data_IF_178797524878
#
_entry.id   IF_178797524878
#
_cell.length_a   1.000
_cell.length_b   1.000
_cell.length_c   1.000
_cell.angle_alpha   90.00
_cell.angle_beta   90.00
_cell.angle_gamma   90.00
#
_symmetry.space_group_name_H-M   'P 1'
#
loop_
_entity.id
_entity.type
_entity.pdbx_description
1 polymer ?
#
# COMPACT_ATOMS: atom_id res chain seq x y z
N UNK A 1 -19.17 26.96 15.07
CA UNK A 1 -20.56 26.50 15.03
C UNK A 1 -20.86 25.07 15.28
N UNK A 2 -20.67 24.63 15.97
CA UNK A 2 -21.24 23.34 16.49
C UNK A 2 -22.88 22.51 16.17
N UNK A 3 -22.96 21.89 14.82
CA UNK A 3 -23.58 21.53 13.83
C UNK A 3 -24.68 20.85 15.09
N UNK A 4 -26.08 20.41 15.71
CA UNK A 4 -26.81 19.91 16.48
C UNK A 4 -26.02 18.28 15.75
N UNK A 5 -25.69 17.62 16.71
CA UNK A 5 -25.52 15.58 16.32
C UNK A 5 -26.77 15.40 15.55
N UNK A 6 -26.25 15.17 14.51
CA UNK A 6 -27.61 14.23 13.34
C UNK A 6 -28.84 13.15 14.58
N UNK A 7 -29.72 13.29 14.69
CA UNK A 7 -30.84 12.36 15.76
C UNK A 7 -30.84 10.98 15.29
N UNK A 8 -30.84 10.89 13.61
CA UNK A 8 -30.45 9.54 12.93
C UNK A 8 -29.43 9.27 11.37
N UNK A 9 -28.34 8.37 11.86
CA UNK A 9 -28.25 8.08 10.63
C UNK A 9 -28.85 7.08 9.63
N UNK A 10 -28.38 7.98 8.07
CA UNK A 10 -29.27 7.16 6.95
C UNK A 10 -28.83 5.78 6.86
N UNK A 11 -29.37 5.18 6.24
CA UNK A 11 -28.35 3.16 5.77
C UNK A 11 -26.91 3.65 4.99
N UNK A 12 -26.90 4.81 4.32
CA UNK A 12 -25.85 5.45 3.65
C UNK A 12 -24.68 5.82 4.57
N UNK A 13 -24.98 6.39 5.78
CA UNK A 13 -23.85 7.05 6.52
C UNK A 13 -23.22 5.86 7.33
N UNK A 14 -24.48 4.65 7.69
CA UNK A 14 -24.17 3.29 8.44
C UNK A 14 -23.05 2.91 7.52
N UNK A 15 -23.44 2.51 6.59
CA UNK A 15 -22.78 1.32 5.46
C UNK A 15 -20.84 2.79 5.22
N UNK A 16 -21.14 3.31 5.53
CA UNK A 16 -19.68 4.37 5.33
C UNK A 16 -18.76 4.45 6.63
N UNK A 17 -19.53 4.06 7.62
CA UNK A 17 -19.50 4.01 9.00
C UNK A 17 -18.70 2.38 8.95
N UNK A 18 -19.54 1.85 8.69
CA UNK A 18 -18.87 0.01 8.30
C UNK A 18 -17.40 -0.13 7.91
N UNK A 19 -17.80 0.30 6.57
CA UNK A 19 -16.36 0.68 5.70
C UNK A 19 -15.41 0.73 6.35
N UNK A 20 -15.05 2.02 6.87
CA UNK A 20 -14.33 2.44 7.41
C UNK A 20 -14.20 1.94 8.45
N UNK A 21 -14.57 0.91 9.51
CA UNK A 21 -14.53 0.15 10.54
C UNK A 21 -13.17 -0.80 10.01
N UNK A 22 -13.69 -1.18 8.97
CA UNK A 22 -13.03 -2.76 8.15
C UNK A 22 -11.53 -1.96 7.45
N UNK A 23 -11.66 -1.11 6.89
CA UNK A 23 -10.55 -0.15 6.72
C UNK A 23 -9.56 0.19 7.89
N UNK A 24 -9.96 0.89 8.54
CA UNK A 24 -9.07 1.31 10.38
C UNK A 24 -8.38 0.03 10.68
N UNK A 25 -9.03 -1.13 10.96
CA UNK A 25 -9.28 -2.94 11.27
C UNK A 25 -7.61 -2.89 10.53
N UNK A 26 -8.05 -3.12 9.07
CA UNK A 26 -7.22 -3.79 8.26
C UNK A 26 -5.73 -2.69 8.46
N UNK A 27 -5.61 -1.34 8.51
CA UNK A 27 -4.85 -0.52 7.92
C UNK A 27 -3.67 -0.15 9.76
N UNK A 28 -4.81 -0.36 10.48
CA UNK A 28 -4.03 -0.38 12.26
C UNK A 28 -3.51 -1.60 12.93
N UNK A 29 -3.42 -2.97 11.89
CA UNK A 29 -3.76 -4.18 12.00
C UNK A 29 -4.00 -4.61 13.71
N UNK A 30 -5.55 -3.58 13.92
CA UNK A 30 -6.06 -4.47 15.17
C UNK A 30 -6.91 -5.74 15.11
N UNK A 31 -7.16 -6.74 16.36
CA UNK A 31 -7.58 -7.67 16.53
C UNK A 31 -9.06 -7.54 15.88
N UNK A 32 -9.66 -8.02 15.57
CA UNK A 32 -11.61 -8.02 14.79
C UNK A 32 -12.30 -7.75 16.55
N UNK A 33 -11.48 -8.51 17.66
CA UNK A 33 -12.22 -7.92 19.11
C UNK A 33 -12.26 -6.52 19.30
N UNK A 34 -11.51 -5.13 18.76
CA UNK A 34 -11.53 -4.35 18.94
C UNK A 34 -12.45 -3.62 18.82
N UNK A 35 -13.69 -3.49 18.43
CA UNK A 35 -14.69 -2.97 18.16
C UNK A 35 -15.96 -3.31 19.10
N UNK A 36 -15.61 -4.43 20.18
CA UNK A 36 -16.13 -4.82 21.30
C UNK A 36 -15.39 -3.92 22.53
N UNK A 37 -14.27 -3.23 22.03
CA UNK A 37 -13.67 -2.87 23.68
C UNK A 37 -14.74 -2.09 24.45
N UNK A 38 -14.78 -2.14 25.67
CA UNK A 38 -15.99 -0.98 26.24
C UNK A 38 -15.18 0.47 26.47
N UNK A 39 -14.24 0.70 26.18
CA UNK A 39 -14.23 2.34 25.51
C UNK A 39 -14.22 2.99 24.61
N UNK A 40 -14.03 1.29 23.18
CA UNK A 40 -14.54 2.40 21.91
C UNK A 40 -15.85 2.62 22.69
N UNK A 41 -16.92 1.23 22.39
CA UNK A 41 -18.11 1.62 22.50
C UNK A 41 -18.59 2.83 23.60
N UNK A 42 -18.29 2.80 24.30
CA UNK A 42 -18.27 4.34 25.68
C UNK A 42 -18.15 5.68 24.10
N UNK A 43 -16.52 5.77 23.19
CA UNK A 43 -16.41 6.58 22.73
C UNK A 43 -17.64 6.81 21.68
N UNK A 44 -18.06 5.38 21.08
CA UNK A 44 -19.23 5.80 19.92
C UNK A 44 -20.61 6.45 20.83
N UNK A 45 -20.80 5.81 22.08
CA UNK A 45 -21.64 6.28 22.49
C UNK A 45 -21.88 7.60 22.46
N UNK A 46 -20.57 8.67 23.33
CA UNK A 46 -20.61 9.80 23.68
C UNK A 46 -20.64 10.67 22.30
N UNK A 47 -19.54 10.12 21.55
CA UNK A 47 -19.04 10.84 20.20
C UNK A 47 -19.94 10.64 19.43
N UNK A 48 -20.70 9.41 18.78
CA UNK A 48 -21.22 8.84 17.43
C UNK A 48 -22.37 8.23 18.14
N UNK A 49 -23.82 8.69 18.71
CA UNK A 49 -24.36 8.03 19.65
C UNK A 49 -25.58 7.47 18.06
N UNK A 50 -25.73 7.88 16.71
CA UNK A 50 -26.46 7.84 15.73
C UNK A 50 -25.91 6.01 15.30
N UNK A 51 -24.47 6.14 15.32
CA UNK A 51 -23.89 4.75 15.01
C UNK A 51 -24.24 3.83 15.62
N UNK A 52 -24.28 2.62 14.53
CA UNK A 52 -24.71 1.10 15.42
C UNK A 52 -22.89 0.49 14.92
N UNK A 53 -22.31 0.15 16.51
CA UNK A 53 -21.26 -0.22 16.56
C UNK A 53 -20.90 -1.56 15.91
N UNK A 54 -20.37 -2.63 15.31
CA UNK A 54 -20.82 -3.60 14.33
C UNK A 54 -20.03 -5.03 15.60
N UNK A 55 -20.53 -5.80 15.63
CA UNK A 55 -19.75 -6.48 16.49
C UNK A 55 -18.97 -7.26 15.79
N UNK A 56 -17.50 -8.31 16.50
CA UNK A 56 -16.56 -9.28 15.82
C UNK A 56 -17.05 -9.85 14.74
N UNK A 57 -18.71 -10.19 15.32
CA UNK A 57 -18.89 -11.18 14.38
C UNK A 57 -19.31 -10.66 13.12
N UNK A 58 -19.98 -9.15 13.01
CA UNK A 58 -20.86 -8.73 11.92
C UNK A 58 -19.14 -8.83 10.82
N UNK A 59 -18.38 -8.18 11.92
CA UNK A 59 -16.41 -7.56 10.87
C UNK A 59 -16.23 -8.87 10.31
N UNK A 60 -16.36 -10.23 11.12
CA UNK A 60 -16.16 -11.19 10.49
C UNK A 60 -16.52 -11.67 9.03
N UNK A 61 -17.88 -12.07 9.46
CA UNK A 61 -18.56 -12.56 8.82
C UNK A 61 -19.69 -12.22 7.26
N UNK A 62 -19.27 -11.19 7.42
CA UNK A 62 -20.15 -9.84 6.52
C UNK A 62 -19.63 -8.89 5.81
N UNK A 63 -19.01 -7.92 6.98
CA UNK A 63 -18.34 -6.85 6.18
C UNK A 63 -17.16 -6.76 6.06
N UNK A 64 -16.06 -7.70 6.31
CA UNK A 64 -15.08 -7.94 5.77
C UNK A 64 -15.31 -8.72 4.62
N UNK A 65 -15.86 -10.05 4.20
CA UNK A 65 -15.86 -10.55 2.65
C UNK A 65 -16.36 -9.78 2.25
N UNK A 66 -17.50 -8.73 2.45
CA UNK A 66 -18.14 -7.91 1.47
C UNK A 66 -17.09 -7.03 0.67
N UNK A 67 -16.63 -6.08 1.55
CA UNK A 67 -15.76 -5.50 1.37
C UNK A 67 -14.29 -5.62 0.61
N UNK A 68 -14.24 -7.01 0.63
CA UNK A 68 -13.15 -7.87 0.29
C UNK A 68 -13.64 -8.33 -1.53
N UNK A 69 -14.48 -8.33 -1.64
CA UNK A 69 -15.24 -8.82 -2.70
C UNK A 69 -15.32 -7.44 -3.16
N UNK A 70 -15.44 -6.57 -3.44
CA UNK A 70 -15.53 -5.39 -3.88
C UNK A 70 -14.40 -4.67 -4.02
N UNK A 71 -13.40 -4.64 -3.31
CA UNK A 71 -12.27 -4.71 -3.66
C UNK A 71 -11.74 -5.37 -4.47
N UNK A 72 -11.78 -7.05 -4.72
CA UNK A 72 -11.35 -7.79 -5.54
C UNK A 72 -12.03 -7.59 -7.55
N UNK A 73 -13.40 -7.03 -6.80
CA UNK A 73 -13.98 -6.92 -8.11
C UNK A 73 -13.36 -5.82 -8.58
N UNK A 74 -13.19 -4.46 -8.07
CA UNK A 74 -12.49 -3.15 -8.84
C UNK A 74 -10.68 -3.64 -8.65
N UNK A 75 -9.97 -4.42 -8.24
CA UNK A 75 -8.75 -5.16 -8.65
C UNK A 75 -8.34 -6.07 -10.09
N UNK A 76 -9.94 -6.61 -10.30
CA UNK A 76 -9.82 -7.19 -11.49
C UNK A 76 -9.86 -6.93 -12.57
N UNK A 77 -11.09 -5.70 -12.46
CA UNK A 77 -11.65 -4.87 -13.34
C UNK A 77 -10.69 -4.13 -14.18
N UNK A 78 -9.57 -3.06 -12.98
CA UNK A 78 -8.74 -2.69 -13.29
C UNK A 78 -6.92 -3.67 -14.35
N UNK A 79 -7.24 -4.58 -13.69
CA UNK A 79 -5.90 -5.71 -13.59
C UNK A 79 -6.55 -6.05 -15.56
N UNK A 80 -7.49 -6.20 -15.88
CA UNK A 80 -8.24 -6.92 -17.61
C UNK A 80 -7.41 -5.93 -18.54
N UNK A 81 -7.01 -7.16 -19.08
CA UNK A 81 -6.23 -6.51 -20.40
C UNK A 81 -4.44 -6.04 -20.03
N UNK A 82 -4.17 -5.80 -18.38
CA UNK A 82 -2.97 -4.97 -18.32
C UNK A 82 -1.88 -6.25 -18.17
N UNK A 83 -0.46 -5.52 -18.63
CA UNK A 83 0.77 -6.48 -17.81
C UNK A 83 0.80 -6.61 -16.57
N UNK A 84 0.83 -7.78 -15.81
CA UNK A 84 0.67 -8.36 -14.18
C UNK A 84 2.49 -9.10 -14.16
N UNK A 85 2.66 -8.60 -13.16
CA UNK A 85 3.89 -9.25 -12.44
C UNK A 85 3.36 -10.28 -11.51
N UNK A 86 3.67 -11.34 -11.28
CA UNK A 86 2.96 -12.49 -9.84
C UNK A 86 4.60 -12.98 -9.14
N UNK A 87 4.36 -12.36 -7.42
CA UNK A 87 5.51 -13.00 -7.03
C UNK A 87 4.94 -14.17 -6.27
N UNK A 88 5.79 -15.21 -5.70
CA UNK A 88 5.46 -16.22 -4.83
C UNK A 88 6.48 -16.94 -3.94
N UNK A 89 6.57 -16.45 -2.18
CA UNK A 89 7.25 -16.83 -1.43
C UNK A 89 6.37 -17.47 -0.71
N UNK A 90 7.58 -18.15 0.11
CA UNK A 90 7.16 -19.44 1.13
C UNK A 90 7.93 -19.18 2.55
N UNK A 91 6.90 -19.35 3.42
CA UNK A 91 7.90 -19.27 5.02
C UNK A 91 7.32 -20.36 5.52
N UNK A 92 8.27 -21.23 6.63
CA UNK A 92 7.66 -22.45 7.66
C UNK A 92 7.39 -21.40 8.53
N UNK A 93 6.25 -20.85 9.77
CA UNK A 93 6.25 -20.83 10.76
C UNK A 93 7.08 -21.55 12.14
N UNK A 94 7.38 -20.91 12.83
CA UNK A 94 7.85 -21.90 14.06
C UNK A 94 6.92 -22.89 14.91
N UNK A 95 5.68 -22.89 14.66
CA UNK A 95 4.44 -23.34 14.44
C UNK A 95 4.19 -24.58 13.52
N UNK A 96 5.42 -25.05 12.60
CA UNK A 96 5.61 -25.45 11.35
C UNK A 96 4.25 -25.86 10.87
N UNK A 97 3.24 -24.66 10.33
CA UNK A 97 2.68 -23.93 9.48
C UNK A 97 3.74 -23.60 8.56
N UNK A 98 3.03 -24.23 7.33
CA UNK A 98 3.77 -23.87 5.88
C UNK A 98 2.86 -23.25 5.36
N UNK A 99 3.41 -22.01 4.97
CA UNK A 99 2.88 -20.38 4.66
C UNK A 99 3.10 -20.60 2.60
N UNK A 100 2.47 -20.60 2.19
CA UNK A 100 2.78 -20.20 0.54
C UNK A 100 2.18 -18.55 0.01
N UNK A 101 2.52 -17.72 0.29
CA UNK A 101 1.85 -15.78 -0.46
C UNK A 101 2.30 -15.80 -1.89
N UNK A 102 1.37 -15.52 -2.42
CA UNK A 102 1.08 -14.73 -3.97
C UNK A 102 0.50 -13.60 -4.01
N UNK A 103 1.81 -12.45 -4.40
CA UNK A 103 1.43 -11.24 -4.76
C UNK A 103 1.07 -10.91 -6.11
N UNK A 104 0.34 -10.49 -6.66
CA UNK A 104 0.26 -10.04 -7.87
C UNK A 104 0.15 -8.28 -7.73
N UNK A 105 0.95 -7.75 -8.75
CA UNK A 105 1.19 -6.68 -8.92
C UNK A 105 0.79 -6.09 -10.57
N UNK A 106 -0.25 -5.16 -10.56
CA UNK A 106 -0.71 -4.56 -12.28
C UNK A 106 0.69 -3.33 -11.97
N UNK A 107 0.63 -3.55 -13.81
CA UNK A 107 1.20 -2.34 -14.29
C UNK A 107 2.97 -2.62 -13.19
N UNK A 108 3.72 -3.27 -13.12
CA UNK A 108 4.86 -3.42 -13.05
C UNK A 108 5.72 -2.24 -13.10
N UNK A 109 6.73 -1.75 -11.82
CA UNK A 109 7.61 -0.91 -12.16
C UNK A 109 8.41 -1.55 -13.49
N UNK A 110 8.49 -1.09 -14.57
CA UNK A 110 8.92 -1.21 -15.73
C UNK A 110 9.71 -0.74 -15.73
N UNK A 111 11.53 -0.82 -16.18
CA UNK A 111 12.60 -0.22 -16.24
C UNK A 111 12.26 0.93 -16.88
N UNK A 112 11.47 1.19 -17.90
CA UNK A 112 11.71 2.31 -18.59
C UNK A 112 10.56 3.08 -17.94
N UNK A 113 9.69 2.94 -17.08
CA UNK A 113 8.80 4.11 -16.12
C UNK A 113 9.78 4.39 -15.64
N UNK A 114 10.21 3.82 -15.01
CA UNK A 114 11.31 4.49 -14.04
C UNK A 114 12.20 5.03 -14.48
N UNK A 115 12.73 5.19 -15.41
CA UNK A 115 13.82 5.91 -16.40
C UNK A 115 13.35 6.90 -16.60
N UNK A 116 12.22 6.81 -17.21
CA UNK A 116 11.43 8.11 -17.91
C UNK A 116 10.88 8.95 -16.78
N UNK A 117 10.86 8.87 -14.95
CA UNK A 117 10.64 9.33 -13.97
C UNK A 117 11.92 9.97 -13.64
N UNK A 118 13.25 9.12 -13.55
CA UNK A 118 14.09 9.49 -13.62
C UNK A 118 14.63 10.63 -14.11
N UNK A 119 14.58 10.92 -15.30
CA UNK A 119 14.61 12.03 -15.98
C UNK A 119 13.70 13.33 -16.13
N UNK A 120 12.70 12.88 -15.57
CA UNK A 120 11.41 13.72 -15.32
C UNK A 120 11.79 14.74 -14.07
N UNK A 121 12.74 14.00 -12.71
CA UNK A 121 13.39 14.68 -11.64
C UNK A 121 14.70 15.12 -11.98
N UNK A 122 15.78 14.34 -13.00
CA UNK A 122 16.68 15.51 -13.22
C UNK A 122 16.07 17.08 -14.02
N UNK A 123 15.21 16.92 -14.86
CA UNK A 123 14.41 18.53 -15.64
C UNK A 123 14.27 18.75 -14.53
N UNK A 124 13.28 18.45 -13.76
CA UNK A 124 12.91 19.31 -12.49
C UNK A 124 13.80 20.48 -12.02
N UNK A 125 15.07 19.34 -11.27
CA UNK A 125 16.19 19.78 -10.57
C UNK A 125 16.95 20.66 -11.17
N UNK A 126 17.36 20.47 -12.81
CA UNK A 126 17.79 21.28 -13.56
C UNK A 126 17.63 22.57 -13.67
N UNK A 127 16.33 22.18 -14.63
CA UNK A 127 15.93 23.64 -14.52
C UNK A 127 15.06 24.68 -13.97
N UNK A 128 14.09 23.96 -12.76
CA UNK A 128 13.44 24.50 -12.05
C UNK A 128 14.28 25.17 -10.62
N UNK A 129 15.37 24.05 -10.24
CA UNK A 129 16.05 24.46 -9.05
C UNK A 129 17.21 24.52 -9.05
N UNK A 130 17.77 24.97 -10.40
CA UNK A 130 18.89 25.18 -11.14
C UNK A 130 20.28 24.29 -10.51
N UNK A 131 19.78 23.52 -10.20
CA UNK A 131 21.13 22.40 -9.80
C UNK A 131 21.43 21.63 -10.98
N UNK A 132 22.83 21.44 -10.54
CA UNK A 132 23.41 20.24 -11.82
C UNK A 132 23.63 19.09 -10.98
N UNK A 133 22.82 17.98 -11.69
CA UNK A 133 22.53 16.69 -11.41
C UNK A 133 23.91 16.42 -11.32
N UNK A 134 24.89 15.49 -10.37
CA UNK A 134 26.54 14.71 -10.99
C UNK A 134 26.34 13.45 -10.61
N UNK A 135 25.57 12.82 -10.00
CA UNK A 135 24.62 11.89 -9.06
C UNK A 135 23.74 11.18 -8.97
N UNK A 136 23.18 9.95 -9.45
CA UNK A 136 21.48 9.67 -9.21
C UNK A 136 21.95 7.96 -8.75
N UNK A 137 21.48 7.66 -7.57
CA UNK A 137 21.69 6.08 -6.81
C UNK A 137 20.13 5.91 -6.52
N UNK A 138 20.44 4.40 -6.73
CA UNK A 138 19.17 3.76 -6.61
C UNK A 138 19.39 2.12 -6.18
N UNK A 139 17.63 1.75 -5.95
CA UNK A 139 18.34 0.35 -4.93
C UNK A 139 18.90 -0.83 -6.42
N UNK A 140 19.39 -1.77 -5.92
CA UNK A 140 20.23 -3.06 -6.79
C UNK A 140 18.59 -4.20 -7.59
N UNK A 141 17.42 -3.43 -7.25
CA UNK A 141 16.50 -4.61 -8.05
C UNK A 141 16.62 -4.47 -9.56
N UNK A 142 16.23 -5.22 -10.29
CA UNK A 142 16.71 -6.05 -11.56
C UNK A 142 16.21 -4.55 -12.58
N UNK A 143 15.06 -4.04 -12.54
CA UNK A 143 14.22 -3.06 -12.88
C UNK A 143 15.17 -1.37 -12.58
N UNK A 144 15.31 -0.76 -11.09
CA UNK A 144 16.50 -0.26 -10.97
C UNK A 144 17.49 -0.21 -11.83
N UNK A 145 18.57 -1.50 -11.90
CA UNK A 145 19.73 -1.95 -12.20
C UNK A 145 19.64 -1.23 -13.98
N UNK A 146 18.49 -1.63 -14.08
CA UNK A 146 18.62 -1.17 -16.03
C UNK A 146 17.88 -0.06 -16.23
N UNK A 147 17.14 0.87 -15.43
CA UNK A 147 16.69 1.81 -15.77
C UNK A 147 18.21 3.23 -14.81
N UNK A 148 19.27 2.46 -14.35
CA UNK A 148 19.80 3.23 -14.12
C UNK A 148 21.48 2.72 -15.57
N UNK A 149 21.52 1.42 -15.61
CA UNK A 149 22.50 1.45 -17.26
C UNK A 149 21.64 2.64 -18.36
N UNK A 150 20.22 2.79 -18.70
CA UNK A 150 19.95 3.82 -20.04
C UNK A 150 20.17 5.09 -19.40
N UNK A 151 20.40 5.13 -17.45
CA UNK A 151 20.43 6.86 -17.24
C UNK A 151 21.89 6.91 -17.43
N UNK A 152 22.70 6.20 -17.15
CA UNK A 152 23.93 6.47 -17.76
C UNK A 152 24.26 6.36 -19.21
N UNK A 153 23.81 5.60 -20.53
CA UNK A 153 23.99 5.84 -21.47
C UNK A 153 23.48 7.33 -21.59
N UNK A 154 22.43 7.64 -21.66
CA UNK A 154 21.38 8.71 -21.74
C UNK A 154 22.67 10.08 -21.16
N UNK A 155 23.06 10.08 -20.20
CA UNK A 155 23.79 11.29 -19.29
C UNK A 155 24.97 10.86 -19.04
N UNK A 156 25.86 10.50 -19.65
CA UNK A 156 27.48 10.26 -19.76
C UNK A 156 28.62 10.70 -18.64
N UNK A 157 28.15 11.87 -17.94
CA UNK A 157 28.35 13.06 -17.51
C UNK A 157 27.84 12.37 -15.47
N UNK A 158 26.88 11.66 -15.95
CA UNK A 158 26.41 11.53 -14.61
C UNK A 158 26.61 10.45 -13.97
N UNK A 159 26.82 9.99 -12.81
CA UNK A 159 27.44 8.78 -11.96
C UNK A 159 26.34 8.34 -11.31
N UNK A 160 25.98 7.12 -11.55
CA UNK A 160 25.04 6.23 -11.16
C UNK A 160 25.64 4.88 -10.59
N UNK A 161 25.73 5.41 -8.73
CA UNK A 161 26.12 3.98 -8.17
C UNK A 161 24.59 3.55 -7.51
N UNK A 162 25.03 1.91 -7.25
CA UNK A 162 24.37 1.45 -6.81
C UNK A 162 23.74 1.87 -4.87
N UNK A 163 22.97 1.55 -4.20
CA UNK A 163 23.05 1.89 -3.16
C UNK A 163 23.25 1.16 -2.00
N UNK A 164 24.20 1.20 -1.73
CA UNK A 164 25.38 0.88 -0.64
C UNK A 164 24.66 -0.10 0.69
N UNK A 165 23.24 0.60 0.94
CA UNK A 165 21.93 -0.27 1.83
C UNK A 165 21.44 -1.16 1.73
N UNK A 166 21.66 -1.72 0.50
CA UNK A 166 21.03 -2.82 -0.29
C UNK A 166 22.18 -4.05 -0.16
N UNK A 167 23.29 -3.56 -0.30
CA UNK A 167 24.52 -4.95 -0.78
C UNK A 167 24.78 -4.93 0.46
N UNK A 168 24.38 -4.53 1.55
CA UNK A 168 24.65 -5.16 3.05
C UNK A 168 23.82 -5.99 3.82
N UNK A 169 22.66 -5.96 3.14
CA UNK A 169 21.57 -7.12 3.47
C UNK A 169 22.00 -8.66 2.73
N UNK A 170 22.64 -8.56 1.71
CA UNK A 170 22.85 -9.76 0.85
C UNK A 170 23.97 -10.45 1.31
N UNK A 171 24.97 -9.38 1.84
CA UNK A 171 26.22 -10.45 2.07
C UNK A 171 26.29 -10.29 3.23
N UNK A 172 25.19 -10.09 4.38
CA UNK A 172 25.40 -10.86 6.20
C UNK A 172 24.32 -11.99 5.68
N UNK A 173 23.97 -12.37 4.71
CA UNK A 173 22.83 -13.43 4.64
C UNK A 173 23.45 -14.30 3.79
N UNK A 174 24.63 -14.50 3.62
CA UNK A 174 25.69 -15.73 2.94
C UNK A 174 26.60 -16.25 3.53
#
# INVERSE_FOLDING_TARGET
MFQPIPISWSSSDQAWFEEMIVCLTALAGFSLSWVENPEWIAFCEDFLPAAKVPSHKVVTNCLLPTTLDAMHTSICHEAAGQSVTVQCDGWSGENHHHYIAFMVTINSKTAAKLFERMIEVINILENEWGVCVIAFTTDASGESQKARKLLGCRFPYLITPDCYAYQRHIFLLS
#
